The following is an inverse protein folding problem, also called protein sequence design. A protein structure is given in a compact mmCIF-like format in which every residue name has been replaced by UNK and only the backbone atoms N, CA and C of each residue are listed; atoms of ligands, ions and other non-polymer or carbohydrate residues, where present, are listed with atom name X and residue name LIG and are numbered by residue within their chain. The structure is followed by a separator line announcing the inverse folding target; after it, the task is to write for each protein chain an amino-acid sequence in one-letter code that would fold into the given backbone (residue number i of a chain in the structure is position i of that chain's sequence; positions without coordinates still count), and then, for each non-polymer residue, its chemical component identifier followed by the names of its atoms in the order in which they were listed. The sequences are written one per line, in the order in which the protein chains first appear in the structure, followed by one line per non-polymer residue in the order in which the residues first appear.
data_IF_613969625732
#
_entry.id   IF_613969625732
#
_cell.length_a   1.000
_cell.length_b   1.000
_cell.length_c   1.000
_cell.angle_alpha   90.00
_cell.angle_beta   90.00
_cell.angle_gamma   90.00
#
_symmetry.space_group_name_H-M   'P 1'
#
loop_
_entity.id
_entity.type
_entity.pdbx_description
1 polymer ?
#
# COMPACT_ATOMS: atom_id res chain seq x y z
N UNK A 1 1.56 -4.09 -9.80
CA UNK A 1 -0.40 -4.56 -10.20
C UNK A 1 -1.10 -3.26 -10.15
N UNK A 2 -2.40 -3.58 -11.52
CA UNK A 2 -2.74 -2.91 -12.26
C UNK A 2 -4.49 -2.84 -11.83
N UNK A 3 -5.03 -1.63 -12.58
CA UNK A 3 -6.37 -1.22 -11.73
C UNK A 3 -7.33 -2.54 -12.44
N UNK A 4 -7.10 -2.98 -13.69
CA UNK A 4 -8.25 -4.22 -14.16
C UNK A 4 -7.68 -5.52 -13.41
N UNK A 5 -6.58 -5.67 -12.97
CA UNK A 5 -6.31 -7.13 -11.54
C UNK A 5 -7.08 -7.03 -10.48
N UNK A 6 -7.30 -5.83 -9.75
CA UNK A 6 -8.04 -5.59 -8.84
C UNK A 6 -9.48 -5.44 -8.63
N UNK A 7 -10.04 -5.20 -10.19
CA UNK A 7 -11.48 -5.29 -10.81
C UNK A 7 -12.01 -6.85 -11.08
N UNK A 8 -11.06 -7.47 -11.74
CA UNK A 8 -11.28 -8.79 -11.74
C UNK A 8 -11.00 -9.90 -10.32
N UNK A 9 -10.03 -9.01 -9.06
CA UNK A 9 -10.22 -10.21 -7.81
C UNK A 9 -11.65 -9.73 -7.41
N UNK A 10 -11.83 -8.43 -7.80
CA UNK A 10 -13.26 -8.01 -6.54
C UNK A 10 -14.09 -8.62 -7.62
N UNK A 11 -14.50 -8.86 -8.60
CA UNK A 11 -15.51 -9.57 -9.27
C UNK A 11 -15.38 -10.79 -8.98
N UNK A 12 -14.26 -11.52 -8.21
CA UNK A 12 -14.22 -12.91 -8.58
C UNK A 12 -14.55 -13.11 -6.71
N UNK A 13 -14.74 -12.89 -5.72
CA UNK A 13 -15.11 -12.34 -4.66
C UNK A 13 -16.18 -11.73 -4.18
N UNK A 14 -16.38 -10.88 -4.73
CA UNK A 14 -17.88 -9.96 -4.68
C UNK A 14 -19.29 -10.87 -4.17
N UNK A 15 -19.94 -10.81 -2.93
CA UNK A 15 -21.28 -11.05 -2.70
C UNK A 15 -22.38 -9.79 -3.34
N UNK A 16 -23.34 -10.88 -3.02
CA UNK A 16 -24.64 -9.49 -2.98
C UNK A 16 -24.28 -8.36 -2.41
N UNK A 17 -24.85 -7.10 -2.92
CA UNK A 17 -24.53 -6.14 -2.52
C UNK A 17 -23.53 -5.27 -1.48
N UNK A 18 -22.04 -6.20 -1.97
CA UNK A 18 -20.86 -5.71 -1.54
C UNK A 18 -20.75 -4.99 -2.65
N UNK A 19 -19.37 -3.42 -2.68
CA UNK A 19 -18.84 -2.60 -2.55
C UNK A 19 -18.18 -2.53 -2.65
N UNK A 20 -16.94 -2.16 -3.67
CA UNK A 20 -15.32 -1.90 -3.24
C UNK A 20 -15.68 0.35 -2.69
N UNK A 21 -14.58 -0.52 -1.57
CA UNK A 21 -15.14 0.79 -0.76
C UNK A 21 -13.76 1.34 -0.81
N UNK A 22 -12.95 0.58 -0.54
CA UNK A 22 -11.49 1.46 -0.22
C UNK A 22 -10.57 0.64 -1.32
N UNK A 23 -9.51 1.44 -1.87
CA UNK A 23 -8.35 0.96 -2.23
C UNK A 23 -7.08 1.24 -1.34
N UNK A 24 -6.48 0.87 -0.68
CA UNK A 24 -5.28 1.29 -0.14
C UNK A 24 -3.48 0.47 -0.19
N UNK A 25 -2.44 0.97 -0.85
CA UNK A 25 -1.59 0.89 -1.72
C UNK A 25 -0.29 1.41 -0.48
N UNK A 26 0.77 0.97 -0.34
CA UNK A 26 1.83 2.18 0.10
C UNK A 26 2.89 2.25 -1.03
N UNK A 27 3.03 3.46 -0.80
CA UNK A 27 3.83 4.74 -1.95
C UNK A 27 5.18 4.46 -1.94
N UNK A 28 5.57 3.61 -3.34
CA UNK A 28 6.64 3.23 -3.22
C UNK A 28 7.16 4.40 -4.90
N UNK A 29 7.35 4.09 -6.13
CA UNK A 29 7.10 4.73 -7.55
C UNK A 29 6.06 5.16 -7.67
N UNK A 30 4.56 5.59 -6.61
CA UNK A 30 3.28 5.55 -7.01
C UNK A 30 2.49 4.89 -8.15
N UNK A 31 3.46 3.52 -8.96
CA UNK A 31 2.31 2.76 -9.91
C UNK A 31 1.46 2.10 -9.66
N UNK A 32 1.95 1.11 -8.67
CA UNK A 32 0.54 0.65 -7.93
C UNK A 32 -0.74 1.50 -7.21
N UNK A 33 -0.28 2.11 -6.63
CA UNK A 33 -1.63 3.14 -6.24
C UNK A 33 -2.36 4.07 -7.03
N UNK A 34 -1.66 4.22 -8.41
CA UNK A 34 -2.29 4.95 -9.57
C UNK A 34 -3.34 3.56 -10.18
N UNK A 35 -3.67 2.58 -9.79
CA UNK A 35 -4.99 1.89 -9.65
C UNK A 35 -6.07 2.13 -9.32
N UNK A 36 -6.03 2.93 -8.04
CA UNK A 36 -7.25 3.92 -7.89
C UNK A 36 -7.78 4.72 -8.46
N UNK A 37 -6.93 5.38 -9.34
CA UNK A 37 -7.49 6.23 -10.11
C UNK A 37 -8.80 5.23 -11.18
N UNK A 38 -7.83 4.42 -12.24
CA UNK A 38 -9.07 3.42 -12.61
C UNK A 38 -10.15 2.89 -11.80
N UNK A 39 -10.00 2.37 -11.14
CA UNK A 39 -10.94 1.61 -9.71
C UNK A 39 -12.35 2.66 -9.13
N UNK A 40 -11.87 4.27 -9.32
CA UNK A 40 -12.73 5.28 -9.27
C UNK A 40 -13.60 5.67 -10.18
N UNK A 41 -13.32 5.33 -11.92
CA UNK A 41 -14.24 4.87 -12.55
C UNK A 41 -14.88 3.72 -13.33
N UNK A 42 -14.83 2.67 -12.42
CA UNK A 42 -15.88 1.73 -11.75
C UNK A 42 -16.40 2.10 -10.21
N UNK A 43 -15.74 2.24 -9.47
CA UNK A 43 -16.48 2.29 -7.97
C UNK A 43 -16.33 4.05 -7.58
N UNK A 44 -16.83 5.06 -7.94
CA UNK A 44 -16.86 6.31 -7.48
C UNK A 44 -16.20 7.12 -6.82
N UNK A 45 -17.70 6.64 -5.38
CA UNK A 45 -17.20 6.42 -4.11
C UNK A 45 -16.30 5.68 -3.25
N UNK A 46 -15.69 5.21 -4.36
CA UNK A 46 -14.44 4.36 -3.49
C UNK A 46 -13.33 4.94 -3.05
N UNK A 47 -12.57 5.25 -2.00
CA UNK A 47 -11.06 6.14 -1.20
C UNK A 47 -10.35 5.47 -1.38
N UNK A 48 -9.09 6.33 -2.08
CA UNK A 48 -8.18 5.99 -1.97
C UNK A 48 -7.03 6.40 -1.14
N UNK A 49 -6.38 5.49 -0.45
CA UNK A 49 -5.51 5.66 0.74
C UNK A 49 -4.02 5.01 0.34
N UNK A 50 -3.20 6.04 0.39
CA UNK A 50 -1.64 6.15 0.79
C UNK A 50 -1.38 5.76 2.26
N UNK A 51 -0.31 5.12 1.96
CA UNK A 51 0.00 4.61 3.15
C UNK A 51 2.20 4.54 2.81
N UNK A 52 2.68 5.09 4.24
CA UNK A 52 3.53 5.32 4.14
C UNK A 52 4.42 5.04 5.79
N UNK A 53 5.71 4.84 6.43
CA UNK A 53 5.94 5.03 6.96
C UNK A 53 5.55 6.03 8.27
N UNK A 54 5.82 5.54 9.55
CA UNK A 54 5.71 6.58 10.60
C UNK A 54 6.84 7.22 10.77
N UNK A 55 8.08 6.20 10.57
CA UNK A 55 9.27 6.55 10.90
C UNK A 55 9.89 8.07 9.47
N UNK A 56 9.75 7.75 8.75
CA UNK A 56 9.39 8.33 7.21
C UNK A 56 7.97 9.10 6.56
N UNK A 57 7.29 10.11 7.33
CA UNK A 57 5.94 10.50 7.30
C UNK A 57 5.92 11.63 6.41
N UNK A 58 6.54 11.48 5.30
CA UNK A 58 6.74 12.41 4.34
C UNK A 58 5.45 13.01 3.85
N UNK A 59 4.48 12.45 3.61
CA UNK A 59 2.69 13.06 2.84
C UNK A 59 2.30 13.18 4.63
N UNK A 60 2.52 12.64 5.43
CA UNK A 60 1.59 13.02 6.84
C UNK A 60 1.97 14.09 7.38
N UNK A 61 3.09 14.47 7.74
CA UNK A 61 3.76 14.88 8.27
C UNK A 61 5.35 16.43 7.35
N UNK A 62 5.05 15.97 7.00
CA UNK A 62 6.28 16.85 5.53
C UNK A 62 7.31 16.18 6.26
N UNK A 63 7.36 14.83 6.86
CA UNK A 63 8.59 14.37 7.59
C UNK A 63 9.35 13.45 6.85
N UNK A 64 10.92 13.39 7.50
CA UNK A 64 11.47 12.40 7.17
C UNK A 64 12.46 11.16 7.82
N UNK A 65 12.75 10.29 7.66
CA UNK A 65 13.42 9.23 8.64
C UNK A 65 14.18 8.20 7.42
N UNK A 66 14.09 7.06 8.15
CA UNK A 66 14.85 5.92 8.24
C UNK A 66 13.61 4.49 8.60
N UNK A 67 13.19 3.60 8.22
CA UNK A 67 11.89 2.57 8.17
C UNK A 67 12.77 1.06 7.64
N UNK A 68 12.00 0.52 8.43
CA UNK A 68 12.24 -1.19 8.02
C UNK A 68 11.16 -1.65 7.35
N UNK A 69 10.43 -1.24 6.16
CA UNK A 69 9.29 -1.29 5.51
C UNK A 69 9.75 -1.28 4.54
N UNK A 70 10.50 -2.54 3.54
CA UNK A 70 11.33 -2.75 2.09
C UNK A 70 10.00 -2.41 1.54
N UNK A 71 10.45 -2.14 0.61
CA UNK A 71 9.13 -2.06 -0.85
C UNK A 71 8.63 -1.01 -0.92
N UNK A 72 8.60 0.25 0.27
CA UNK A 72 7.78 0.72 0.02
C UNK A 72 8.54 1.98 -0.54
N UNK A 73 8.64 3.28 -0.78
CA UNK A 73 9.45 4.58 -1.16
C UNK A 73 9.02 5.98 0.27
N UNK A 74 10.42 6.52 0.24
CA UNK A 74 10.75 7.20 1.43
C UNK A 74 11.04 8.69 0.89
N UNK A 75 11.14 9.75 1.53
CA UNK A 75 11.69 11.41 1.41
C UNK A 75 11.30 11.71 0.54
N UNK A 76 10.41 11.68 -0.10
CA UNK A 76 9.65 12.38 -1.36
C UNK A 76 8.48 12.33 -2.04
N UNK A 77 7.41 13.06 -2.69
CA UNK A 77 6.49 12.58 -3.69
C UNK A 77 6.94 12.05 -4.73
N UNK A 78 6.48 10.84 -5.03
CA UNK A 78 7.00 10.61 -6.57
C UNK A 78 6.30 11.33 -7.87
N UNK A 79 6.89 12.10 -8.85
CA UNK A 79 6.54 12.62 -9.81
C UNK A 79 5.13 12.23 -10.75
N UNK A 80 5.04 10.92 -10.47
CA UNK A 80 3.47 10.37 -11.13
C UNK A 80 2.50 10.33 -10.18
N UNK A 81 2.70 10.55 -8.93
CA UNK A 81 1.61 10.16 -7.61
C UNK A 81 0.57 11.30 -7.83
N UNK A 82 -0.68 10.98 -8.50
CA UNK A 82 -1.88 11.42 -8.50
C UNK A 82 -2.57 12.34 -7.35
N UNK A 83 -1.59 12.92 -6.15
CA UNK A 83 -2.30 13.43 -4.77
C UNK A 83 -3.69 13.49 -5.29
N UNK A 84 -4.26 14.47 -5.87
CA UNK A 84 -5.55 15.37 -5.80
C UNK A 84 -6.36 13.91 -6.10
N UNK A 85 -6.20 12.60 -6.26
CA UNK A 85 -6.73 11.23 -6.59
C UNK A 85 -6.50 10.72 -5.22
N UNK A 86 -6.23 11.15 -4.35
CA UNK A 86 -5.78 10.43 -2.86
C UNK A 86 -6.21 10.60 -1.52
N UNK A 87 -7.26 10.29 -1.04
CA UNK A 87 -8.26 10.61 -0.11
C UNK A 87 -7.79 10.71 1.38
N UNK A 88 -7.06 9.51 1.70
CA UNK A 88 -6.58 9.56 2.71
C UNK A 88 -4.99 9.22 2.80
N UNK A 89 -4.29 9.69 4.03
CA UNK A 89 -2.71 8.88 4.31
C UNK A 89 -3.22 8.46 5.38
N UNK A 90 -2.39 7.25 5.65
CA UNK A 90 -2.20 5.96 7.06
C UNK A 90 -0.44 6.12 6.83
N UNK A 91 -0.08 6.09 8.33
CA UNK A 91 1.40 6.11 8.25
C UNK A 91 1.44 4.66 9.37
N UNK A 92 1.93 3.88 9.00
CA UNK A 92 2.22 2.54 9.68
C UNK A 92 3.94 2.73 10.28
N UNK A 93 3.82 1.80 11.92
CA UNK A 93 4.92 2.04 12.45
C UNK A 93 5.60 0.48 11.95
N UNK A 94 7.21 0.60 11.34
CA UNK A 94 7.24 -0.45 10.64
C UNK A 94 7.55 -1.81 11.85
N UNK A 95 7.80 -1.34 13.08
CA UNK A 95 7.37 -2.68 14.13
C UNK A 95 6.38 -3.07 13.62
N UNK A 96 5.13 -2.69 13.37
CA UNK A 96 4.06 -3.17 13.64
C UNK A 96 4.34 -4.78 12.36
N UNK A 97 4.86 -4.07 11.57
CA UNK A 97 5.32 -4.68 9.99
C UNK A 97 5.95 -6.07 10.54
N UNK A 98 7.38 -5.91 11.32
CA UNK A 98 8.35 -6.69 11.26
C UNK A 98 7.68 -7.58 12.39
N UNK A 99 6.96 -7.38 13.80
CA UNK A 99 6.52 -8.25 14.79
C UNK A 99 5.25 -8.96 14.03
N UNK A 100 4.64 -8.53 13.56
CA UNK A 100 3.63 -8.99 12.66
C UNK A 100 4.73 -10.18 11.40
N UNK A 101 5.45 -9.61 10.92
CA UNK A 101 6.02 -10.72 10.07
C UNK A 101 6.64 -12.46 10.95
N UNK A 102 6.97 -12.00 12.04
CA UNK A 102 7.14 -13.37 12.78
C UNK A 102 5.97 -13.88 13.48
N UNK A 103 4.79 -13.31 13.65
CA UNK A 103 3.52 -13.92 13.94
C UNK A 103 2.92 -14.92 12.66
N UNK A 104 3.27 -14.13 11.35
CA UNK A 104 2.83 -14.92 10.10
C UNK A 104 3.55 -16.04 9.79
N UNK A 105 4.73 -15.76 9.98
CA UNK A 105 5.72 -17.05 9.42
C UNK A 105 6.40 -17.94 10.49
N UNK A 106 6.65 -17.81 12.01
CA UNK A 106 7.08 -18.57 12.92
C UNK A 106 6.07 -19.12 13.71
N UNK A 107 6.31 -20.51 14.15
CA UNK A 107 5.88 -21.57 14.16
C UNK A 107 4.52 -21.28 15.32
N UNK A 108 4.80 -20.50 16.35
CA UNK A 108 4.51 -20.15 17.49
C UNK A 108 2.80 -19.10 17.47
N UNK A 109 3.67 -18.25 15.97
CA UNK A 109 2.36 -17.16 15.48
C UNK A 109 1.31 -18.04 14.68
N UNK A 110 1.55 -19.25 14.23
CA UNK A 110 0.77 -20.09 13.17
C UNK A 110 -0.26 -20.92 13.91
N UNK A 111 0.63 -21.40 15.20
CA UNK A 111 -0.55 -22.12 16.36
C UNK A 111 -1.41 -21.56 16.67
N UNK A 112 -1.26 -19.57 17.04
CA UNK A 112 -1.74 -18.80 17.76
C UNK A 112 -2.99 -18.61 16.87
N UNK A 113 -2.59 -18.54 15.80
CA UNK A 113 -3.78 -18.24 14.73
C UNK A 113 -4.41 -19.15 14.14
N UNK A 114 -4.16 -20.72 14.46
CA UNK A 114 -5.18 -22.14 14.18
C UNK A 114 -6.19 -21.82 15.80
N UNK A 115 -5.55 -22.15 16.88
CA UNK A 115 -6.27 -21.82 17.98
C UNK A 115 -7.62 -20.61 18.00
N UNK A 116 -7.24 -19.47 17.37
CA UNK A 116 -8.48 -18.48 17.24
C UNK A 116 -9.02 -18.77 15.84
N UNK A 117 -8.84 -20.00 15.49
CA UNK A 117 -10.07 -20.43 14.21
C UNK A 117 -9.94 -19.91 12.90
N UNK A 118 -8.39 -19.41 12.82
CA UNK A 118 -7.78 -19.58 11.42
C UNK A 118 -7.99 -20.46 10.45
N UNK A 119 -8.31 -20.75 9.41
CA UNK A 119 -8.31 -21.62 8.61
C UNK A 119 -7.21 -22.58 8.35
N UNK A 120 -6.42 -23.37 8.02
CA UNK A 120 -5.29 -24.02 7.94
C UNK A 120 -4.88 -23.03 6.60
N UNK A 121 -5.43 -23.49 4.96
CA UNK A 121 -5.37 -22.53 4.41
C UNK A 121 -5.17 -20.76 4.03
N UNK A 122 -5.81 -20.45 4.79
CA UNK A 122 -5.21 -19.06 5.23
C UNK A 122 -4.07 -19.13 5.90
N UNK A 123 -3.19 -19.69 6.85
CA UNK A 123 -2.23 -19.75 8.16
C UNK A 123 -1.51 -19.90 6.31
N UNK A 124 -1.13 -21.12 5.76
CA UNK A 124 -0.40 -21.56 5.03
C UNK A 124 -0.38 -20.70 3.95
N UNK A 125 -1.16 -19.67 3.73
CA UNK A 125 -0.68 -18.79 2.55
C UNK A 125 -0.51 -17.39 3.25
N UNK A 126 0.19 -17.05 4.55
CA UNK A 126 0.61 -15.73 5.47
C UNK A 126 1.96 -15.43 4.78
N UNK A 127 2.71 -16.64 4.22
CA UNK A 127 4.04 -15.94 3.85
C UNK A 127 4.29 -15.89 2.34
N UNK A 128 2.95 -15.49 1.85
CA UNK A 128 2.57 -14.37 0.96
C UNK A 128 2.50 -13.28 0.64
N UNK A 129 2.59 -12.75 2.11
CA UNK A 129 2.96 -11.23 2.81
C UNK A 129 4.47 -10.98 3.27
N UNK A 130 5.23 -10.28 2.33
CA UNK A 130 5.94 -9.51 2.63
C UNK A 130 5.95 -8.25 3.84
N UNK A 131 6.71 -7.75 3.61
CA UNK A 131 6.51 -6.56 5.06
C UNK A 131 6.07 -5.60 4.79
N UNK A 132 5.81 -5.02 3.10
CA UNK A 132 5.18 -4.03 2.40
C UNK A 132 3.50 -4.94 2.44
N UNK A 133 3.04 -6.23 2.24
CA UNK A 133 2.29 -6.49 1.92
C UNK A 133 1.59 -6.50 3.36
N UNK A 134 1.95 -6.37 4.62
CA UNK A 134 1.75 -6.42 5.99
C UNK A 134 1.25 -5.27 6.67
N UNK A 135 2.25 -3.61 5.97
CA UNK A 135 1.49 -2.82 6.33
C UNK A 135 0.46 -2.05 5.37
N UNK A 136 -0.04 -3.03 4.37
CA UNK A 136 -1.00 -2.57 3.27
C UNK A 136 -2.07 -3.46 4.24
N UNK A 137 -2.34 -4.42 4.86
CA UNK A 137 -2.83 -4.80 5.69
C UNK A 137 -3.05 -4.41 6.89
N UNK A 138 -2.47 -3.96 7.64
CA UNK A 138 -2.76 -3.24 8.46
C UNK A 138 -3.90 -1.50 8.43
N UNK A 139 -2.86 -0.90 7.91
CA UNK A 139 -3.11 0.34 6.97
C UNK A 139 -4.71 -0.10 6.08
N UNK A 140 -4.90 -0.86 5.73
CA UNK A 140 -6.63 -1.49 5.09
C UNK A 140 -7.51 -1.67 6.32
N UNK A 141 -6.70 -2.29 8.03
CA UNK A 141 -7.52 -2.45 9.00
C UNK A 141 -7.92 -0.92 9.58
N UNK A 142 -7.21 -0.01 9.48
CA UNK A 142 -6.69 1.64 10.22
C UNK A 142 -8.01 2.41 9.16
N UNK A 143 -7.60 2.30 7.64
CA UNK A 143 -8.87 2.49 6.68
C UNK A 143 -9.75 2.25 6.63
N UNK A 144 -10.33 0.61 7.28
CA UNK A 144 -11.75 0.63 7.36
C UNK A 144 -12.73 1.45 8.88
N UNK A 145 -11.42 1.64 9.83
CA UNK A 145 -11.94 1.78 11.17
C UNK A 145 -12.20 3.69 10.94
N UNK A 146 -11.10 4.26 10.08
CA UNK A 146 -11.48 6.14 9.79
C UNK A 146 -12.02 5.97 9.11
N UNK A 147 -12.58 5.62 8.00
CA UNK A 147 -13.73 5.65 7.19
C UNK A 147 -15.81 4.66 7.61
N UNK A 148 -15.29 4.09 8.84
CA UNK A 148 -16.55 3.39 9.02
C UNK A 148 -17.00 2.56 8.41
N UNK A 149 -16.52 2.20 8.15
CA UNK A 149 -16.64 0.51 6.94
C UNK A 149 -17.32 -0.64 7.44
N UNK A 150 -18.82 -0.86 6.83
CA UNK A 150 -18.71 -2.16 7.18
C UNK A 150 -18.95 -3.34 7.04
N UNK A 151 -19.51 -4.46 6.96
CA UNK A 151 -19.36 -5.91 6.42
C UNK A 151 -19.40 -6.43 5.03
N UNK A 152 -20.34 -4.87 4.42
CA UNK A 152 -20.03 -5.23 2.65
C UNK A 152 -19.33 -4.51 2.35
N UNK A 153 -18.21 -3.89 2.97
CA UNK A 153 -17.29 -2.83 2.56
C UNK A 153 -16.04 -3.49 2.04
N UNK A 154 -15.91 -3.77 0.68
CA UNK A 154 -14.88 -4.55 0.20
C UNK A 154 -13.42 -3.48 0.14
N UNK A 155 -12.56 -3.53 1.14
CA UNK A 155 -10.86 -2.75 1.04
C UNK A 155 -10.04 -3.53 0.12
N UNK A 156 -9.38 -3.26 -1.18
CA UNK A 156 -8.24 -4.19 -1.76
C UNK A 156 -7.50 -3.66 -1.62
N UNK A 157 -5.98 -4.08 -1.39
CA UNK A 157 -5.13 -3.53 -1.56
C UNK A 157 -3.79 -4.71 -1.62
N UNK A 158 -2.72 -4.12 -2.10
CA UNK A 158 -1.77 -5.58 -2.91
C UNK A 158 -0.29 -6.26 -1.89
N UNK A 159 -0.76 -7.33 -2.33
CA UNK A 159 0.54 -7.71 -1.55
C UNK A 159 1.78 -7.86 -2.45
N UNK A 160 2.36 -7.48 -2.32
CA UNK A 160 3.54 -6.62 -3.50
C UNK A 160 4.34 -7.78 -3.67
N UNK A 161 4.44 -8.73 -2.31
CA UNK A 161 6.02 -9.79 -2.53
C UNK A 161 5.79 -10.74 -1.26
N UNK A 162 6.38 -11.87 -1.83
CA UNK A 162 6.33 -12.94 -0.68
C UNK A 162 7.27 -13.06 0.45
N UNK A 163 7.68 -13.45 1.63
CA UNK A 163 8.57 -13.55 2.64
C UNK A 163 9.84 -14.38 2.03
N UNK A 164 9.53 -14.75 0.43
CA UNK A 164 10.87 -15.11 -0.44
C UNK A 164 12.31 -14.65 -0.22
N UNK A 165 11.57 -13.18 -0.19
CA UNK A 165 13.03 -12.16 -0.28
C UNK A 165 13.40 -11.59 1.20
N UNK A 166 12.54 -12.16 1.79
CA UNK A 166 12.59 -11.30 3.48
C UNK A 166 13.01 -12.51 4.42
N UNK A 167 13.70 -13.78 4.03
CA UNK A 167 14.19 -14.69 4.91
C UNK A 167 14.84 -14.17 5.99
N UNK A 168 16.15 -13.74 5.42
CA UNK A 168 17.14 -12.99 6.58
C UNK A 168 16.71 -11.85 7.53
N UNK A 169 15.27 -11.60 7.41
CA UNK A 169 15.03 -10.84 8.51
C UNK A 169 14.66 -11.11 9.51
N UNK A 170 13.77 -12.51 9.18
CA UNK A 170 13.59 -13.25 10.49
C UNK A 170 14.49 -13.57 11.31
N UNK A 171 16.03 -14.09 10.72
CA UNK A 171 17.13 -14.42 11.14
C UNK A 171 17.65 -13.67 11.84
N UNK A 172 18.05 -12.15 11.76
CA UNK A 172 18.48 -10.84 12.17
C UNK A 172 17.40 -10.84 13.49
N UNK A 173 15.73 -10.69 13.66
CA UNK A 173 15.10 -10.87 14.69
C UNK A 173 14.90 -12.12 15.70
N UNK A 174 15.32 -13.43 15.22
CA UNK A 174 15.74 -14.18 16.00
C UNK A 174 17.00 -13.93 17.08
N UNK A 175 17.89 -13.78 16.25
CA UNK A 175 19.92 -13.10 16.70
C UNK A 175 19.04 -11.55 17.69
N UNK A 176 18.29 -10.85 16.99
CA UNK A 176 18.12 -9.23 18.20
C UNK A 176 17.15 -9.57 19.45
N UNK A 177 16.04 -10.26 19.04
CA UNK A 177 15.03 -10.51 19.78
C UNK A 177 14.53 -11.75 20.71
N UNK A 178 15.77 -12.90 20.59
CA UNK A 178 15.55 -14.32 20.75
C UNK A 178 14.00 -14.80 19.91
N UNK A 179 14.23 -15.89 20.80
CA UNK A 179 12.64 -16.65 20.39
C UNK A 179 11.75 -16.61 20.32
N UNK A 180 10.72 -16.47 19.46
CA UNK A 180 9.52 -16.09 19.23
C UNK A 180 8.52 -17.66 20.08
N UNK A 181 8.16 -17.46 20.86
CA UNK A 181 7.31 -17.64 21.74
C UNK A 181 5.82 -17.70 21.13
N UNK A 182 4.56 -18.73 22.28
CA UNK A 182 3.19 -17.99 22.19
C UNK A 182 3.07 -16.19 22.87
N UNK A 183 3.58 -15.85 24.00
CA UNK A 183 3.71 -15.37 24.71
C UNK A 183 3.96 -13.73 23.58
N UNK A 184 5.07 -13.53 23.13
CA UNK A 184 5.23 -12.96 22.10
C UNK A 184 4.63 -13.17 20.83
N UNK A 185 3.67 -13.72 20.23
CA UNK A 185 2.57 -14.27 19.36
C UNK A 185 1.25 -13.14 20.09
N UNK A 186 1.24 -13.96 21.03
CA UNK A 186 -0.40 -13.60 21.35
C UNK A 186 0.04 -11.69 22.14
N UNK A 187 0.60 -11.39 22.47
CA UNK A 187 1.33 -9.78 22.76
C UNK A 187 1.24 -9.10 20.77
N UNK A 188 2.13 -9.30 20.28
CA UNK A 188 2.37 -8.96 19.07
C UNK A 188 0.61 -9.00 18.15
N UNK A 189 -0.25 -9.73 18.00
CA UNK A 189 -1.22 -10.56 17.22
C UNK A 189 -2.56 -9.18 18.10
N UNK A 190 -2.53 -9.17 19.50
CA UNK A 190 -3.18 -8.45 20.57
C UNK A 190 -2.81 -6.74 20.32
N UNK A 191 -1.79 -6.58 20.10
CA UNK A 191 -1.52 -4.56 19.99
C UNK A 191 -1.73 -4.23 18.27
N UNK A 192 -1.35 -5.21 17.79
CA UNK A 192 -1.04 -4.65 16.10
C UNK A 192 -2.08 -5.29 15.13
N UNK A 193 -3.09 -6.14 15.22
CA UNK A 193 -4.09 -6.50 14.61
C UNK A 193 -5.73 -6.24 15.53
N UNK A 194 -5.58 -7.04 16.89
CA UNK A 194 -7.19 -6.37 17.67
C UNK A 194 -7.08 -5.07 18.29
N UNK A 195 -5.77 -4.63 18.84
CA UNK A 195 -5.52 -3.02 19.28
C UNK A 195 -5.66 -2.02 18.15
N UNK A 196 -5.57 -2.68 17.07
CA UNK A 196 -5.12 -1.76 16.01
C UNK A 196 -6.25 -0.28 16.42
N UNK A 197 -5.95 0.67 15.66
CA UNK A 197 -6.87 2.12 15.90
C UNK A 197 -6.36 3.00 14.52
N UNK A 198 -7.38 4.14 14.22
CA UNK A 198 -6.86 4.77 13.07
C UNK A 198 -6.21 6.06 13.50
N UNK A 199 -4.87 5.26 14.20
CA UNK A 199 -4.02 6.61 15.09
C UNK A 199 -3.33 7.09 13.69
N UNK A 200 -2.59 7.88 13.70
CA UNK A 200 -1.64 8.25 12.34
C UNK A 200 -2.17 8.32 10.87
N UNK A 201 -3.83 8.72 10.76
CA UNK A 201 -4.51 8.46 9.91
C UNK A 201 -5.00 9.79 9.74
N UNK A 202 -5.26 10.49 8.64
CA UNK A 202 -5.90 11.72 7.86
C UNK A 202 -6.58 12.00 6.72
N UNK A 203 -7.68 11.85 6.95
CA UNK A 203 -8.57 12.22 5.79
C UNK A 203 -7.93 13.55 4.94
N UNK A 204 -7.56 13.35 3.67
CA UNK A 204 -7.17 14.46 2.83
C UNK A 204 -8.62 15.72 2.55
N UNK A 205 -8.78 16.81 2.96
CA UNK A 205 -9.11 17.58 2.05
C UNK A 205 -8.29 18.61 0.85
N UNK A 206 -8.71 19.50 0.33
CA UNK A 206 -8.47 19.56 -1.09
C UNK A 206 -7.05 20.12 -0.57
N UNK A 207 -6.72 21.22 0.28
CA UNK A 207 -5.80 22.11 0.95
C UNK A 207 -4.78 20.64 1.76
N UNK A 208 -4.70 19.70 1.91
CA UNK A 208 -4.37 18.86 2.10
C UNK A 208 -3.63 18.56 1.10
N UNK A 209 -4.44 18.32 0.30
CA UNK A 209 -3.59 16.99 -1.14
C UNK A 209 -3.20 18.27 -2.02
N UNK A 210 -2.96 19.67 -1.81
CA UNK A 210 -2.32 20.93 -2.91
C UNK A 210 -1.03 20.85 -2.32
N UNK A 211 -1.00 21.09 -0.45
CA UNK A 211 0.30 20.81 0.21
C UNK A 211 1.29 19.97 -0.04
N UNK A 212 0.70 18.23 0.02
CA UNK A 212 1.31 17.16 -0.88
C UNK A 212 2.11 17.39 -2.11
N UNK A 213 1.15 17.71 -3.06
CA UNK A 213 1.61 18.17 -4.15
C UNK A 213 2.37 19.06 -4.17
N UNK A 214 2.77 20.08 -3.85
CA UNK A 214 3.46 21.17 -3.72
C UNK A 214 4.98 20.53 -3.11
N UNK A 215 4.73 19.18 -2.72
CA UNK A 215 6.24 18.82 -1.89
C UNK A 215 7.28 18.30 -3.22
N UNK A 216 6.91 17.73 -4.35
CA UNK A 216 7.23 17.73 -5.73
C UNK A 216 7.71 18.35 -6.10
N UNK A 217 7.94 19.64 -5.69
CA UNK A 217 8.46 21.27 -5.95
C UNK A 217 9.79 21.00 -5.61
N UNK A 218 10.14 20.55 -4.47
CA UNK A 218 11.60 20.54 -3.92
C UNK A 218 12.28 19.45 -4.79
N UNK A 219 11.68 17.86 -4.70
CA UNK A 219 12.47 16.90 -5.57
C UNK A 219 12.85 16.84 -6.88
N UNK A 220 11.50 17.50 -7.44
CA UNK A 220 11.57 17.71 -8.35
C UNK A 220 11.90 18.91 -9.71
N UNK A 221 11.40 20.27 -9.32
CA UNK A 221 12.03 21.10 -10.15
C UNK A 221 13.05 21.57 -9.59
N UNK A 222 13.56 21.73 -8.40
CA UNK A 222 14.87 22.14 -7.90
C UNK A 222 15.68 21.67 -7.74
N UNK A 223 15.82 19.97 -7.67
CA UNK A 223 16.98 19.22 -7.64
C UNK A 223 17.21 18.50 -8.95
N UNK A 224 15.81 18.17 -9.46
CA UNK A 224 16.10 17.24 -11.01
C UNK A 224 15.22 18.28 -12.17
N UNK A 225 15.19 19.59 -11.83
CA UNK A 225 15.23 20.31 -12.84
C UNK A 225 13.99 20.04 -14.11
N UNK A 226 12.89 19.47 -13.45
CA UNK A 226 11.58 19.61 -14.35
C UNK A 226 11.35 21.01 -14.39
N UNK A 227 10.35 20.63 -15.60
CA UNK A 227 9.72 22.14 -15.47
C UNK A 227 8.52 22.39 -14.29
N UNK A 228 8.28 23.53 -13.99
CA UNK A 228 7.33 23.63 -12.65
C UNK A 228 5.78 24.07 -13.37
N UNK A 229 5.93 24.17 -15.15
CA UNK A 229 4.73 23.78 -16.19
C UNK A 229 4.24 22.79 -15.99
N UNK A 230 4.77 21.56 -15.81
CA UNK A 230 4.83 20.25 -15.63
C UNK A 230 3.99 19.88 -14.55
N UNK A 231 4.59 20.10 -13.54
CA UNK A 231 4.39 19.98 -12.04
C UNK A 231 2.82 20.70 -11.82
N UNK A 232 2.75 21.61 -12.48
CA UNK A 232 0.60 22.16 -12.48
C UNK A 232 0.23 21.51 -13.14
N UNK A 233 0.46 20.82 -14.20
CA UNK A 233 -0.67 20.25 -15.09
C UNK A 233 -0.72 18.72 -14.09
N UNK A 234 0.11 18.26 -13.54
CA UNK A 234 0.15 17.09 -12.67
C UNK A 234 -1.17 17.29 -11.92
N UNK A 235 -1.62 18.02 -11.48
CA UNK A 235 -2.77 18.58 -10.72
C UNK A 235 -4.25 18.84 -11.59
N UNK A 236 -4.02 19.38 -12.95
CA UNK A 236 -5.03 19.40 -13.84
C UNK A 236 -5.73 17.54 -13.70
N UNK A 237 -7.27 17.32 -13.40
CA UNK A 237 -7.59 16.22 -13.48
C UNK A 237 -7.41 15.22 -15.24
N UNK A 238 -7.92 16.45 -16.16
CA UNK A 238 -8.20 16.35 -17.73
C UNK A 238 -6.45 15.62 -18.30
N UNK A 239 -5.50 16.05 -17.52
CA UNK A 239 -4.10 15.52 -17.82
C UNK A 239 -3.96 14.11 -17.46
N UNK A 240 -4.69 13.45 -16.36
CA UNK A 240 -4.75 12.30 -15.81
C UNK A 240 -5.47 10.99 -16.71
N UNK A 241 -6.96 11.52 -17.33
CA UNK A 241 -7.70 11.39 -18.23
C UNK A 241 -7.00 10.83 -19.49
N UNK A 242 -6.26 11.75 -20.09
CA UNK A 242 -5.61 11.86 -21.27
C UNK A 242 -4.47 10.64 -20.98
N UNK A 243 -3.82 11.02 -19.76
CA UNK A 243 -2.60 10.08 -19.93
C UNK A 243 -2.94 8.11 -19.81
N UNK A 244 -4.07 8.63 -19.11
CA UNK A 244 -4.83 6.62 -18.95
C UNK A 244 -5.03 6.20 -20.66
N UNK A 245 -5.52 7.46 -21.18
CA UNK A 245 -6.42 7.46 -22.48
C UNK A 245 -5.01 6.47 -23.97
N UNK A 246 -3.78 6.63 -23.30
CA UNK A 246 -2.69 6.21 -24.22
C UNK A 246 -2.26 4.91 -23.85
N UNK A 247 -2.71 3.76 -22.80
CA UNK A 247 -2.24 2.72 -22.07
C UNK A 247 -2.21 2.15 -23.08
N UNK A 248 -3.51 1.79 -24.04
CA UNK A 248 -3.29 0.56 -25.09
C UNK A 248 -1.94 1.04 -25.99
N UNK A 249 -1.85 2.26 -26.25
CA UNK A 249 -0.60 2.81 -27.31
C UNK A 249 1.00 1.85 -26.34
N UNK A 250 1.20 2.71 -25.20
CA UNK A 250 1.97 2.38 -24.78
C UNK A 250 2.58 0.72 -24.83
N UNK A 251 0.71 -0.12 -24.40
CA UNK A 251 1.46 -1.69 -24.63
C UNK A 251 2.00 -2.25 -25.59
N UNK A 252 0.79 -1.81 -26.82
CA UNK A 252 1.38 -1.78 -28.18
C UNK A 252 2.95 -1.86 -28.60
N UNK A 253 3.60 -0.51 -28.25
CA UNK A 253 4.73 -0.34 -28.41
C UNK A 253 5.70 -0.96 -27.46
N UNK A 254 5.41 -1.57 -26.36
CA UNK A 254 5.80 -2.25 -25.13
C UNK A 254 5.80 -3.64 -26.18
N UNK A 255 4.62 -4.34 -26.72
CA UNK A 255 5.24 -5.98 -27.24
C UNK A 255 6.00 -5.50 -28.72
N UNK A 256 5.78 -4.60 -29.37
CA UNK A 256 6.90 -4.37 -30.54
C UNK A 256 8.71 -4.25 -29.78
N UNK A 257 8.52 -3.38 -28.62
CA UNK A 257 9.92 -3.35 -28.19
C UNK A 257 10.26 -5.13 -28.18
N UNK A 258 9.66 -5.45 -26.92
CA UNK A 258 9.84 -6.91 -26.40
C UNK A 258 10.02 -7.56 -27.85
N UNK A 259 9.42 -7.98 -28.83
CA UNK A 259 9.14 -8.80 -30.11
C UNK A 259 10.90 -8.17 -30.58
N UNK A 260 11.13 -7.24 -30.59
CA UNK A 260 12.46 -6.68 -31.11
C UNK A 260 13.80 -7.21 -30.25
N UNK A 261 14.20 -6.86 -28.92
CA UNK A 261 15.04 -7.36 -27.79
C UNK A 261 14.83 -8.81 -27.66
N UNK A 262 14.14 -9.66 -28.55
CA UNK A 262 14.21 -11.34 -28.31
C UNK A 262 14.61 -11.53 -29.61
N UNK A 263 14.21 -11.17 -30.74
CA UNK A 263 14.78 -11.15 -32.17
C UNK A 263 16.22 -10.94 -32.23
N UNK A 264 16.97 -10.29 -31.24
CA UNK A 264 18.64 -9.64 -31.34
C UNK A 264 19.19 -10.87 -30.61
#
# INVERSE_FOLDING_TARGET
MTGPAFEDAFRAVAGPGDRLAAFVSATGSAGTIAAGDYLKTIAPSMRTVAVEALQCPTLLRNGFGEHRIEGIGDKHVPWIHNVRATDAVVAIDDQQCIDLMRCFNEDAGRDLLSTMGVDDATIGRLDLLGISGICNLVASIKAARLFGLGPRDVVAFPMTDSMDLYASRIEEERAEQGAYDTTAAARHFGAWLEGCKPDHCKELTLDDREAIHNLKYFTWVEQQQRDVEDLRRLWDPGFWAQMYAQAEEWDREIEVFNAKVASA
#
